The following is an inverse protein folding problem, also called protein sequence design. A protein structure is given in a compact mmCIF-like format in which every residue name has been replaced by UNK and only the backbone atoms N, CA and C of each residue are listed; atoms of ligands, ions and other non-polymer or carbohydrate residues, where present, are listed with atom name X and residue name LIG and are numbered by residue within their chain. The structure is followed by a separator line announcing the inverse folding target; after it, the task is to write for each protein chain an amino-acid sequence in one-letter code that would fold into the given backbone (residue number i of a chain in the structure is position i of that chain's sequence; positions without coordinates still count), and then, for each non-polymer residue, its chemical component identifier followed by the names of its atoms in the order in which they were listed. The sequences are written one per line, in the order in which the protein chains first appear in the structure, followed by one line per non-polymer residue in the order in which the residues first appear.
data_IF_360257626765
#
_entry.id   IF_360257626765
#
_cell.length_a   1.000
_cell.length_b   1.000
_cell.length_c   1.000
_cell.angle_alpha   90.00
_cell.angle_beta   90.00
_cell.angle_gamma   90.00
#
_symmetry.space_group_name_H-M   'P 1'
#
loop_
_entity.id
_entity.type
_entity.pdbx_description
1 polymer ?
#
# COMPACT_ATOMS: atom_id res chain seq x y z
N UNK A 1 61.24 -8.03 -3.36
CA UNK A 1 60.27 -7.53 -4.31
C UNK A 1 59.07 -7.54 -4.14
N UNK A 2 58.49 -6.84 -3.17
CA UNK A 2 56.69 -6.62 -3.23
C UNK A 2 56.27 -5.83 -4.86
N UNK A 3 55.59 -6.37 -5.21
CA UNK A 3 54.99 -5.86 -6.89
C UNK A 3 53.79 -5.14 -6.38
N UNK A 4 54.16 -3.78 -5.60
CA UNK A 4 52.73 -3.00 -5.55
C UNK A 4 51.96 -2.35 -7.15
N UNK A 5 51.06 -2.87 -7.42
CA UNK A 5 50.15 -2.62 -8.50
C UNK A 5 48.98 -2.10 -8.11
N UNK A 6 48.72 -0.90 -8.09
CA UNK A 6 47.99 0.39 -7.65
C UNK A 6 46.29 -0.13 -8.31
N UNK A 7 45.55 -0.39 -8.58
CA UNK A 7 44.04 -0.75 -9.02
C UNK A 7 43.20 0.69 -8.18
N UNK A 8 43.75 1.65 -8.56
CA UNK A 8 42.58 3.03 -8.64
C UNK A 8 41.06 2.48 -9.25
N UNK A 9 40.25 2.46 -8.11
CA UNK A 9 39.00 2.30 -8.46
C UNK A 9 38.38 3.87 -8.42
N UNK A 10 38.99 4.68 -9.26
CA UNK A 10 38.17 5.99 -9.59
C UNK A 10 36.57 5.71 -9.84
N UNK A 11 35.84 6.73 -9.31
CA UNK A 11 34.51 6.95 -9.18
C UNK A 11 33.32 7.44 -10.25
N UNK A 12 32.56 7.03 -10.56
CA UNK A 12 31.50 7.18 -11.19
C UNK A 12 30.16 7.47 -10.27
N UNK A 13 30.13 9.18 -10.23
CA UNK A 13 29.24 10.25 -9.93
C UNK A 13 27.96 9.90 -10.31
N UNK A 14 26.83 8.72 -10.15
CA UNK A 14 25.62 8.51 -10.83
C UNK A 14 24.87 9.01 -8.94
N UNK A 15 23.96 10.25 -9.43
CA UNK A 15 23.07 11.11 -8.46
C UNK A 15 21.84 10.01 -8.90
N UNK A 16 21.74 9.44 -7.49
CA UNK A 16 20.44 9.05 -6.84
C UNK A 16 20.46 8.47 -5.55
N UNK A 17 18.86 9.29 -5.45
CA UNK A 17 18.20 9.69 -3.38
C UNK A 17 18.51 8.04 -3.08
N UNK A 18 19.20 7.18 -2.59
CA UNK A 18 19.25 6.30 -2.19
C UNK A 18 19.50 6.80 -0.09
N UNK A 19 18.64 6.99 0.59
CA UNK A 19 18.84 6.80 1.28
C UNK A 19 18.74 5.36 2.27
N UNK A 20 19.34 4.91 1.43
CA UNK A 20 19.23 3.52 2.04
C UNK A 20 20.57 3.01 1.70
N UNK A 21 21.55 2.04 2.89
CA UNK A 21 23.12 2.37 2.73
C UNK A 21 23.50 1.12 2.39
N UNK A 22 22.47 0.10 1.89
CA UNK A 22 22.49 -1.25 1.38
C UNK A 22 21.44 -1.18 -0.36
N UNK A 23 21.66 -1.48 -1.55
CA UNK A 23 21.15 -1.65 -2.20
C UNK A 23 20.46 -2.70 -2.34
N UNK A 24 19.08 -3.10 -2.91
CA UNK A 24 18.30 -4.24 -3.03
C UNK A 24 19.09 -5.11 -4.73
N UNK A 25 19.55 -6.23 -4.07
CA UNK A 25 19.91 -7.10 -5.58
C UNK A 25 18.62 -7.49 -5.90
N UNK A 26 18.58 -7.71 -7.57
CA UNK A 26 17.79 -8.04 -8.55
C UNK A 26 17.87 -9.65 -8.06
N UNK A 27 16.68 -10.11 -7.55
CA UNK A 27 16.86 -11.52 -7.53
C UNK A 27 16.09 -12.26 -8.86
N UNK A 28 17.34 -13.09 -9.70
CA UNK A 28 16.45 -13.83 -10.54
C UNK A 28 15.21 -15.32 -10.75
N UNK A 29 14.31 -14.56 -11.35
CA UNK A 29 13.21 -15.66 -10.89
C UNK A 29 11.70 -15.19 -10.51
N UNK A 30 10.66 -16.23 -11.00
CA UNK A 30 9.19 -15.71 -10.78
C UNK A 30 8.56 -15.20 -9.58
N UNK A 31 8.03 -14.29 -9.37
CA UNK A 31 7.86 -13.55 -8.02
C UNK A 31 6.93 -14.30 -7.54
N UNK A 32 6.62 -14.37 -6.31
CA UNK A 32 5.43 -15.30 -5.70
C UNK A 32 3.98 -14.41 -6.27
N UNK A 33 3.30 -15.52 -5.94
CA UNK A 33 1.64 -15.16 -6.51
C UNK A 33 1.47 -15.01 -4.99
N UNK A 34 1.88 -14.59 -4.08
CA UNK A 34 1.45 -13.90 -2.41
C UNK A 34 1.80 -12.50 -2.69
N UNK A 35 1.10 -11.45 -1.51
CA UNK A 35 1.16 -10.71 -0.93
C UNK A 35 0.81 -10.52 0.32
N UNK A 36 1.95 -10.03 1.26
CA UNK A 36 1.80 -9.72 2.77
C UNK A 36 1.62 -8.66 3.19
N UNK A 37 0.59 -8.64 4.13
CA UNK A 37 0.06 -7.02 4.49
C UNK A 37 0.05 -6.49 6.05
N UNK A 38 0.06 -5.88 6.37
CA UNK A 38 0.23 -5.88 8.26
C UNK A 38 -0.37 -3.99 8.29
N UNK A 39 -0.79 -3.70 9.31
CA UNK A 39 -1.23 -2.76 9.70
C UNK A 39 -0.96 -2.31 11.38
N UNK A 40 -0.19 -1.42 12.15
CA UNK A 40 -0.44 -1.46 13.33
C UNK A 40 -1.65 -1.80 14.34
N UNK A 41 -1.06 -2.50 15.08
CA UNK A 41 -2.39 -2.72 15.79
C UNK A 41 -3.23 -4.29 15.39
N UNK A 42 -2.65 -4.97 14.14
CA UNK A 42 -2.99 -6.22 13.82
C UNK A 42 -2.24 -7.52 14.35
N UNK A 43 -3.35 -8.07 15.32
CA UNK A 43 -2.82 -9.12 15.80
C UNK A 43 -2.02 -10.43 15.17
N UNK A 44 -2.58 -10.43 13.25
CA UNK A 44 -1.39 -11.35 12.59
C UNK A 44 -1.57 -10.65 11.08
N UNK A 45 -0.36 -11.09 10.54
CA UNK A 45 -0.35 -10.65 9.28
C UNK A 45 -1.30 -11.60 8.52
N UNK A 46 -1.78 -10.42 7.27
CA UNK A 46 -2.49 -11.18 6.56
C UNK A 46 -2.36 -11.62 5.17
N UNK A 47 -1.64 -12.85 4.87
CA UNK A 47 -1.32 -13.57 3.31
C UNK A 47 -2.77 -13.18 2.65
N UNK A 48 -1.86 -12.86 1.10
CA UNK A 48 -3.01 -12.79 -0.36
C UNK A 48 -2.67 -13.71 -0.83
N UNK A 49 -3.58 -14.47 -1.86
CA UNK A 49 -3.17 -14.76 -3.20
C UNK A 49 -3.03 -13.80 -4.40
N UNK A 50 -2.44 -13.46 -4.95
CA UNK A 50 -2.38 -11.72 -5.77
C UNK A 50 -3.34 -12.42 -7.03
N UNK A 51 -3.47 -13.67 -7.73
CA UNK A 51 -4.33 -13.53 -8.81
C UNK A 51 -5.93 -13.84 -7.99
N UNK A 52 -6.34 -14.06 -6.92
CA UNK A 52 -7.75 -14.18 -6.50
C UNK A 52 -8.07 -13.01 -5.31
N UNK A 53 -7.27 -12.32 -5.35
CA UNK A 53 -7.21 -10.97 -4.18
C UNK A 53 -8.09 -11.59 -2.67
N UNK A 54 -7.97 -13.20 -2.57
CA UNK A 54 -8.28 -14.04 -1.21
C UNK A 54 -7.33 -14.32 -0.50
N UNK A 55 -7.48 -14.16 0.97
CA UNK A 55 -6.87 -14.92 2.00
C UNK A 55 -6.20 -15.92 1.59
N UNK A 56 -5.41 -16.62 2.24
CA UNK A 56 -4.54 -18.09 1.87
C UNK A 56 -5.21 -19.01 2.83
N UNK A 57 -5.17 -18.64 4.23
CA UNK A 57 -5.83 -19.00 5.23
C UNK A 57 -7.24 -19.51 5.45
N UNK A 58 -7.77 -18.26 4.39
CA UNK A 58 -9.68 -18.35 5.36
C UNK A 58 -10.32 -18.75 3.78
N UNK A 59 -10.01 -18.14 2.61
CA UNK A 59 -10.08 -18.17 1.45
C UNK A 59 -11.40 -17.10 1.48
N UNK A 60 -11.39 -16.27 2.45
CA UNK A 60 -12.24 -14.88 2.37
C UNK A 60 -11.47 -13.84 1.53
N UNK A 61 -12.46 -12.76 1.18
CA UNK A 61 -11.78 -11.41 0.97
C UNK A 61 -10.72 -11.02 1.46
N UNK A 62 -9.53 -10.26 0.95
CA UNK A 62 -8.76 -9.36 1.82
C UNK A 62 -9.52 -8.16 2.75
N UNK A 63 -9.00 -7.87 3.80
CA UNK A 63 -9.20 -6.71 4.59
C UNK A 63 -8.95 -5.44 4.17
N UNK A 64 -8.41 -5.22 3.35
CA UNK A 64 -7.46 -4.27 2.00
C UNK A 64 -8.88 -4.32 0.56
N UNK A 65 -9.93 -5.36 0.53
CA UNK A 65 -10.49 -4.94 -0.43
C UNK A 65 -11.18 -3.72 -0.60
N UNK A 66 -11.91 -3.41 -1.89
CA UNK A 66 -12.57 -2.10 -1.87
C UNK A 66 -14.03 -2.37 -0.70
N UNK A 67 -14.96 -3.75 -0.83
CA UNK A 67 -15.62 -2.97 0.15
C UNK A 67 -15.39 -3.02 1.39
N UNK A 68 -14.33 -3.48 1.81
CA UNK A 68 -13.95 -3.46 3.58
C UNK A 68 -13.43 -2.03 4.12
N UNK A 69 -12.91 -1.72 2.93
CA UNK A 69 -12.45 -0.02 3.47
C UNK A 69 -13.61 0.90 3.34
N UNK A 70 -14.59 0.62 2.09
CA UNK A 70 -15.47 1.22 1.98
C UNK A 70 -16.48 1.31 3.20
N UNK A 71 -16.54 -0.01 4.22
CA UNK A 71 -17.70 -0.72 5.17
C UNK A 71 -16.76 0.71 6.44
N UNK A 72 -15.33 0.59 5.96
CA UNK A 72 -14.76 1.11 7.53
C UNK A 72 -14.69 2.51 7.59
N UNK A 73 -14.71 3.28 6.19
CA UNK A 73 -15.20 4.88 5.80
C UNK A 73 -17.07 4.82 5.70
N UNK A 74 -17.42 4.58 5.69
CA UNK A 74 -19.16 4.82 6.29
C UNK A 74 -18.66 4.57 7.60
N UNK A 75 -18.63 4.07 8.45
CA UNK A 75 -18.59 4.10 9.83
C UNK A 75 -18.13 5.19 10.66
N UNK A 76 -16.79 5.43 10.22
CA UNK A 76 -16.20 6.83 10.39
C UNK A 76 -17.02 7.95 10.09
N UNK A 77 -17.77 8.12 8.92
CA UNK A 77 -18.75 9.08 8.23
C UNK A 77 -19.79 9.34 9.36
N UNK A 78 -20.67 7.95 9.39
CA UNK A 78 -21.38 8.37 10.60
C UNK A 78 -21.15 8.60 12.13
N UNK A 79 -20.17 8.67 12.39
CA UNK A 79 -19.43 8.72 13.68
C UNK A 79 -19.24 10.60 13.70
N UNK A 80 -18.66 10.88 12.12
CA UNK A 80 -18.17 12.38 12.51
C UNK A 80 -19.14 13.39 12.44
N UNK A 81 -20.67 12.81 11.56
CA UNK A 81 -21.73 13.78 11.46
C UNK A 81 -22.51 13.69 12.83
N UNK A 82 -21.92 12.85 13.88
CA UNK A 82 -22.55 13.00 15.16
C UNK A 82 -21.92 14.01 15.86
N UNK A 83 -21.16 14.36 15.56
CA UNK A 83 -20.11 15.29 16.18
C UNK A 83 -19.82 16.84 16.13
N UNK A 84 -19.62 17.73 14.68
CA UNK A 84 -19.72 18.96 14.20
C UNK A 84 -20.50 19.06 12.46
N UNK A 85 -21.63 19.98 12.36
CA UNK A 85 -21.91 20.14 11.59
C UNK A 85 -21.52 21.48 10.97
N UNK A 86 -20.65 22.27 11.38
CA UNK A 86 -20.91 23.57 10.08
C UNK A 86 -19.52 23.66 9.10
N UNK A 87 -18.36 23.47 9.57
CA UNK A 87 -17.03 23.77 9.05
C UNK A 87 -16.37 23.01 8.22
N UNK A 88 -16.59 22.15 8.25
CA UNK A 88 -16.19 21.04 7.39
C UNK A 88 -16.52 20.37 5.72
N UNK A 89 -17.63 21.05 5.60
CA UNK A 89 -18.29 21.04 4.55
C UNK A 89 -17.69 21.96 2.97
N UNK A 90 -16.85 22.38 3.22
CA UNK A 90 -16.04 23.24 2.43
C UNK A 90 -14.88 22.66 1.64
N UNK A 91 -14.15 21.76 2.62
CA UNK A 91 -12.65 21.36 2.82
C UNK A 91 -12.50 19.94 2.35
N UNK A 92 -13.33 19.36 2.57
CA UNK A 92 -13.78 17.86 1.94
C UNK A 92 -13.70 17.83 0.32
N UNK A 93 -14.64 19.11 -0.27
CA UNK A 93 -14.59 19.62 -1.67
C UNK A 93 -13.55 19.74 -2.47
N UNK A 94 -12.10 19.66 -1.89
CA UNK A 94 -11.02 19.60 -2.89
C UNK A 94 -10.09 18.05 -2.67
N UNK A 95 -11.28 17.07 -2.98
CA UNK A 95 -10.65 16.00 -3.56
C UNK A 95 -11.59 15.98 -4.85
N UNK A 96 -12.22 16.92 -5.60
CA UNK A 96 -13.24 17.02 -6.54
C UNK A 96 -13.42 15.28 -7.33
N UNK A 97 -13.95 15.11 -7.61
CA UNK A 97 -14.22 13.97 -7.96
C UNK A 97 -13.87 12.55 -8.11
N UNK A 98 -12.76 12.63 -7.31
CA UNK A 98 -11.90 11.24 -6.82
C UNK A 98 -12.46 9.80 -6.19
N UNK A 99 -14.04 10.34 -5.78
CA UNK A 99 -14.68 8.87 -5.27
C UNK A 99 -16.24 8.87 -5.57
N UNK A 100 -16.88 9.99 -7.02
CA UNK A 100 -18.01 9.55 -7.36
C UNK A 100 -17.82 7.86 -7.37
N UNK A 101 -16.71 7.66 -8.31
CA UNK A 101 -15.56 6.43 -8.02
C UNK A 101 -15.53 5.43 -6.56
N UNK A 102 -16.30 5.70 -5.61
CA UNK A 102 -16.48 4.58 -5.14
C UNK A 102 -17.76 4.00 -5.83
N UNK A 103 -18.46 4.66 -6.82
CA UNK A 103 -19.13 4.36 -7.97
C UNK A 103 -20.19 3.61 -8.46
N UNK A 104 -21.21 3.45 -7.93
CA UNK A 104 -22.44 2.69 -7.95
C UNK A 104 -21.71 1.79 -6.79
N UNK A 105 -21.58 1.71 -5.58
CA UNK A 105 -21.36 0.40 -4.66
C UNK A 105 -22.44 -0.18 -4.60
N UNK A 106 -23.43 -0.27 -5.46
CA UNK A 106 -25.01 -1.04 -5.36
C UNK A 106 -25.70 -0.86 -6.90
N UNK A 107 -25.07 -1.50 -8.10
CA UNK A 107 -25.98 -1.45 -9.18
C UNK A 107 -26.12 -2.85 -9.53
N UNK A 108 -25.28 -3.94 -9.21
CA UNK A 108 -25.43 -5.24 -9.83
C UNK A 108 -25.19 -5.76 -8.78
N UNK A 109 -25.94 -5.91 -7.77
CA UNK A 109 -26.17 -7.47 -7.05
C UNK A 109 -25.31 -8.72 -7.94
#
# INVERSE_FOLDING_TARGET
MVNRRDTEQTSTHTGGNALLTCAEYQQPGKASCVSVNWTMGDTQLEVVNTATGRRRDSGTASRLCKHALFTRWNRLYRNSLSQDYIETNIHIHTYGELRIIMNLSMFLD
#
